data_IF_904386054593
#
_entry.id   IF_904386054593
#
_cell.length_a   1.000
_cell.length_b   1.000
_cell.length_c   1.000
_cell.angle_alpha   90.00
_cell.angle_beta   90.00
_cell.angle_gamma   90.00
#
_symmetry.space_group_name_H-M   'P 1'
#
loop_
_entity.id
_entity.type
_entity.pdbx_description
1 polymer ?
#
# COMPACT_ATOMS: atom_id res chain seq x y z
N UNK A 1 5.97 6.03 -28.65
CA UNK A 1 6.52 4.37 -28.57
C UNK A 1 7.04 4.29 -27.22
N UNK A 2 7.60 4.65 -26.39
CA UNK A 2 7.84 4.48 -24.86
C UNK A 2 6.96 4.15 -24.21
N UNK A 3 6.03 4.98 -24.14
CA UNK A 3 4.55 4.97 -23.49
C UNK A 3 3.60 3.58 -23.66
N UNK A 4 3.56 3.77 -25.03
CA UNK A 4 3.15 2.02 -25.70
C UNK A 4 3.89 1.11 -25.22
N UNK A 5 5.20 1.09 -25.56
CA UNK A 5 5.69 -0.11 -24.83
C UNK A 5 5.72 -0.29 -23.68
N UNK A 6 5.89 0.72 -22.64
CA UNK A 6 5.42 0.41 -21.11
C UNK A 6 4.10 0.26 -20.90
N UNK A 7 3.26 0.52 -21.39
CA UNK A 7 1.89 0.04 -20.79
C UNK A 7 2.11 -1.54 -21.92
N UNK A 8 1.95 -2.02 -22.71
CA UNK A 8 2.03 -2.91 -23.36
C UNK A 8 2.24 -3.84 -22.33
N UNK A 9 3.71 -3.45 -21.98
CA UNK A 9 4.98 -4.78 -20.73
C UNK A 9 3.93 -4.70 -19.08
N UNK A 10 2.90 -3.46 -18.94
CA UNK A 10 2.09 -3.64 -17.62
C UNK A 10 1.05 -4.78 -18.01
N UNK A 11 0.36 -4.76 -19.14
CA UNK A 11 -0.48 -5.41 -19.60
C UNK A 11 -0.73 -7.06 -19.89
N UNK A 12 0.70 -7.06 -19.93
CA UNK A 12 1.38 -8.49 -20.17
C UNK A 12 1.66 -9.27 -18.88
N UNK A 13 2.32 -8.15 -17.81
CA UNK A 13 2.76 -8.92 -16.66
C UNK A 13 1.51 -8.88 -15.85
N UNK A 14 0.54 -7.74 -15.59
CA UNK A 14 -0.49 -7.96 -15.09
C UNK A 14 -1.85 -8.72 -15.97
N UNK A 15 -1.23 -9.67 -16.28
CA UNK A 15 -2.21 -10.85 -16.85
C UNK A 15 -2.62 -11.79 -16.41
N UNK A 16 -3.64 -12.63 -16.97
CA UNK A 16 -4.40 -13.68 -16.19
C UNK A 16 -3.40 -14.44 -15.38
N UNK A 17 -2.02 -14.57 -15.55
CA UNK A 17 -1.11 -15.79 -15.15
C UNK A 17 -0.80 -14.98 -13.38
N UNK A 18 -0.39 -14.18 -13.39
CA UNK A 18 -0.17 -12.93 -12.12
C UNK A 18 -1.19 -12.58 -10.77
N UNK A 19 -2.33 -12.61 -11.59
CA UNK A 19 -3.67 -12.63 -10.79
C UNK A 19 -4.03 -13.31 -10.90
N UNK A 20 -4.25 -14.40 -11.12
CA UNK A 20 -4.55 -16.06 -10.90
C UNK A 20 -3.33 -16.55 -9.41
N UNK A 21 -1.84 -16.12 -9.56
CA UNK A 21 -1.01 -16.53 -8.92
C UNK A 21 -0.92 -15.57 -7.52
N UNK A 22 -1.81 -14.17 -7.56
CA UNK A 22 -1.77 -13.67 -6.52
C UNK A 22 -2.95 -13.90 -5.77
N UNK A 23 -4.39 -14.18 -6.33
CA UNK A 23 -5.25 -14.93 -5.96
C UNK A 23 -5.23 -16.15 -4.84
N UNK A 24 -4.37 -16.46 -5.81
CA UNK A 24 -4.11 -18.30 -5.40
C UNK A 24 -2.90 -18.21 -3.89
N UNK A 25 -1.96 -17.43 -4.14
CA UNK A 25 -0.95 -17.20 -2.91
C UNK A 25 -1.72 -16.99 -1.48
N UNK A 26 -2.47 -15.77 -2.01
CA UNK A 26 -3.72 -14.92 -0.62
C UNK A 26 -4.23 -16.42 -0.38
N UNK A 27 -5.12 -17.10 -1.28
CA UNK A 27 -5.97 -18.30 -0.35
C UNK A 27 -5.16 -18.87 -0.15
N UNK A 28 -3.76 -19.47 -0.12
CA UNK A 28 -3.23 -20.75 0.37
C UNK A 28 -2.90 -20.26 1.73
N UNK A 29 -2.46 -18.75 1.92
CA UNK A 29 -1.75 -18.35 3.54
C UNK A 29 -3.70 -18.29 3.94
N UNK A 30 -4.70 -17.80 3.36
CA UNK A 30 -6.08 -17.89 4.29
C UNK A 30 -5.86 -19.22 4.54
N UNK A 31 -6.08 -20.12 3.46
CA UNK A 31 -6.42 -21.45 4.02
C UNK A 31 -5.37 -22.42 5.13
N UNK A 32 -4.20 -22.12 4.92
CA UNK A 32 -3.39 -23.09 5.65
C UNK A 32 -3.15 -22.11 7.00
N UNK A 33 -3.83 -20.99 7.04
CA UNK A 33 -3.53 -20.48 8.66
C UNK A 33 -5.03 -20.22 9.05
N UNK A 34 -5.90 -21.13 8.46
CA UNK A 34 -7.22 -21.62 9.48
C UNK A 34 -8.42 -20.63 9.03
N UNK A 35 -8.75 -19.36 8.10
CA UNK A 35 -9.53 -18.34 7.83
C UNK A 35 -9.32 -17.50 8.78
N UNK A 36 -8.13 -17.09 9.28
CA UNK A 36 -7.77 -16.23 10.27
C UNK A 36 -8.30 -15.20 10.47
N UNK A 37 -8.59 -14.47 9.80
CA UNK A 37 -9.30 -12.89 9.60
C UNK A 37 -10.70 -13.36 9.95
N UNK A 38 -11.44 -14.31 9.47
CA UNK A 38 -12.99 -14.48 9.99
C UNK A 38 -13.24 -15.53 11.23
N UNK A 39 -11.77 -16.62 12.01
CA UNK A 39 -12.36 -16.93 13.39
C UNK A 39 -11.34 -16.70 14.08
N UNK A 40 -10.58 -15.22 14.16
CA UNK A 40 -9.86 -15.21 15.44
C UNK A 40 -9.62 -13.01 14.92
N UNK A 41 -11.12 -12.65 14.24
CA UNK A 41 -11.26 -11.51 14.09
C UNK A 41 -11.07 -10.67 15.67
N UNK A 42 -11.63 -11.47 16.68
CA UNK A 42 -11.35 -10.87 18.13
C UNK A 42 -10.31 -10.50 18.57
N UNK A 43 -9.21 -11.72 18.58
CA UNK A 43 -8.03 -11.51 19.12
C UNK A 43 -7.53 -10.98 18.11
N UNK A 44 -7.43 -10.42 16.94
CA UNK A 44 -6.46 -9.71 15.95
C UNK A 44 -6.78 -7.99 16.26
N UNK A 45 -7.95 -7.73 16.78
CA UNK A 45 -8.54 -6.51 16.82
C UNK A 45 -8.32 -6.28 17.75
N UNK A 46 -7.65 -7.38 19.10
CA UNK A 46 -7.21 -7.30 20.93
C UNK A 46 -5.96 -6.84 20.52
N UNK A 47 -5.36 -7.65 19.90
CA UNK A 47 -3.97 -7.31 19.75
C UNK A 47 -3.51 -6.19 18.81
N UNK A 48 -4.33 -6.05 17.74
CA UNK A 48 -3.96 -4.32 17.29
C UNK A 48 -4.49 -2.90 17.94
N UNK A 49 -5.73 -2.74 17.72
CA UNK A 49 -6.61 -1.50 18.39
C UNK A 49 -6.30 -1.77 19.84
N UNK A 50 -6.84 -2.68 20.57
CA UNK A 50 -7.03 -2.79 21.36
C UNK A 50 -5.39 -2.55 22.30
N UNK A 51 -4.49 -3.04 22.07
CA UNK A 51 -3.19 -2.35 22.46
C UNK A 51 -2.70 -0.87 22.21
N UNK A 52 -3.72 -0.02 21.68
CA UNK A 52 -3.10 1.06 21.76
C UNK A 52 -3.43 1.80 23.08
N UNK A 53 -4.58 1.51 23.71
CA UNK A 53 -4.64 1.66 25.27
C UNK A 53 -3.79 0.63 26.33
N UNK A 54 -3.20 -0.21 26.06
CA UNK A 54 -2.23 -0.46 26.94
C UNK A 54 -0.62 0.45 26.87
N UNK A 55 -0.35 0.71 28.64
CA UNK A 55 0.54 0.80 28.48
C UNK A 55 1.45 -0.37 27.96
N UNK A 56 2.64 -0.32 27.57
CA UNK A 56 3.90 -0.87 27.20
C UNK A 56 5.00 -0.35 27.86
N UNK A 57 5.89 -1.33 28.50
CA UNK A 57 6.93 -1.25 28.84
C UNK A 57 8.12 -1.13 27.43
N UNK A 58 8.65 0.04 26.98
CA UNK A 58 9.79 0.12 26.17
C UNK A 58 10.86 -0.46 26.32
N UNK A 59 11.32 -2.10 26.18
CA UNK A 59 12.05 -2.79 26.39
C UNK A 59 13.47 -3.04 25.41
N UNK A 60 12.54 -3.35 24.47
CA UNK A 60 12.77 -3.84 22.70
C UNK A 60 13.01 -2.46 21.87
N UNK A 61 14.58 -1.98 21.77
CA UNK A 61 14.91 -1.67 20.52
C UNK A 61 14.05 -1.44 19.65
N UNK A 62 13.93 0.25 18.44
CA UNK A 62 13.12 0.06 17.33
C UNK A 62 11.55 1.05 17.75
N UNK A 63 10.98 1.31 16.66
CA UNK A 63 9.42 1.94 16.65
C UNK A 63 8.73 0.99 17.39
N UNK A 64 7.09 2.02 17.79
CA UNK A 64 6.19 1.22 18.37
C UNK A 64 5.56 0.64 17.35
N UNK A 65 4.91 -0.87 17.40
CA UNK A 65 3.84 -1.19 16.74
C UNK A 65 3.08 -0.33 15.75
N UNK A 66 2.08 0.42 16.36
CA UNK A 66 1.77 1.29 15.50
C UNK A 66 2.20 2.35 14.89
N UNK A 67 3.57 2.94 15.13
CA UNK A 67 4.32 3.88 14.10
C UNK A 67 4.82 2.72 13.18
N UNK A 68 5.11 1.35 13.33
CA UNK A 68 5.43 1.08 12.48
C UNK A 68 4.19 0.66 11.04
N UNK A 69 3.01 0.72 11.95
CA UNK A 69 2.50 0.48 11.05
C UNK A 69 1.57 1.85 10.04
N UNK A 70 1.81 2.63 10.99
CA UNK A 70 1.33 4.19 10.42
C UNK A 70 2.34 4.97 9.65
N UNK A 71 3.28 3.83 9.62
CA UNK A 71 4.64 4.43 8.31
C UNK A 71 4.03 3.64 6.93
N UNK A 72 3.72 2.07 6.90
CA UNK A 72 3.14 0.88 6.51
C UNK A 72 1.86 1.74 5.58
N UNK A 73 0.69 2.06 6.41
CA UNK A 73 -0.33 2.98 5.89
C UNK A 73 0.38 4.13 5.35
N UNK A 74 0.92 5.40 5.73
CA UNK A 74 1.55 5.73 4.74
C UNK A 74 2.16 5.31 3.66
N UNK A 75 2.52 4.15 3.40
CA UNK A 75 2.81 3.64 1.97
C UNK A 75 1.80 3.31 1.16
N UNK A 76 0.84 3.09 1.32
CA UNK A 76 0.13 2.46 1.41
C UNK A 76 -1.40 3.23 0.60
N UNK A 77 -1.81 3.91 1.82
CA UNK A 77 -2.46 5.09 2.22
C UNK A 77 -2.36 5.98 0.85
N UNK A 78 -2.33 6.49 -0.47
CA UNK A 78 -1.85 6.83 -1.87
C UNK A 78 -3.05 7.26 -2.19
N UNK A 79 -2.24 8.21 -3.53
CA UNK A 79 -3.25 8.72 -4.33
C UNK A 79 -4.26 7.69 -4.98
N UNK A 80 -3.82 6.24 -5.18
CA UNK A 80 -4.17 4.77 -5.42
C UNK A 80 -5.80 4.88 -4.83
N UNK A 81 -5.80 5.31 -3.07
CA UNK A 81 -7.18 5.66 -2.90
C UNK A 81 -8.46 5.80 -2.98
N UNK A 82 -8.42 7.17 -3.76
CA UNK A 82 -9.19 8.21 -4.34
C UNK A 82 -8.73 8.52 -5.71
N UNK A 83 -7.78 8.70 -6.37
CA UNK A 83 -7.90 8.85 -7.88
C UNK A 83 -7.59 7.60 -8.76
N UNK A 84 -7.21 6.01 -7.50
CA UNK A 84 -7.09 5.35 -8.60
C UNK A 84 -8.25 4.44 -8.25
N UNK A 85 -9.24 4.70 -7.34
CA UNK A 85 -10.58 3.77 -7.21
C UNK A 85 -11.31 4.99 -8.31
N UNK A 86 -11.41 5.91 -8.82
CA UNK A 86 -12.43 6.60 -9.94
C UNK A 86 -11.64 6.20 -10.83
N UNK A 87 -10.55 6.16 -11.09
CA UNK A 87 -9.88 4.81 -12.42
C UNK A 87 -10.21 3.99 -12.45
N UNK A 88 -10.63 2.93 -11.42
CA UNK A 88 -10.95 1.45 -11.16
C UNK A 88 -12.60 1.63 -11.60
N UNK A 89 -13.20 2.38 -11.25
CA UNK A 89 -14.62 2.43 -11.85
C UNK A 89 -14.89 3.10 -13.11
N UNK A 90 -13.73 3.83 -13.71
CA UNK A 90 -13.58 4.37 -15.17
C UNK A 90 -13.43 2.97 -15.78
N UNK A 91 -12.74 2.55 -15.80
CA UNK A 91 -12.07 1.29 -16.54
C UNK A 91 -12.51 0.11 -16.69
N UNK A 92 -13.14 -0.12 -15.26
CA UNK A 92 -13.86 -1.94 -14.73
C UNK A 92 -15.05 -1.76 -14.41
N UNK A 93 -15.83 -0.39 -14.19
CA UNK A 93 -17.05 -0.38 -14.03
C UNK A 93 -16.87 -0.65 -12.52
N UNK A 94 -18.46 -0.37 -11.93
CA UNK A 94 -18.85 -0.83 -10.30
C UNK A 94 -18.44 -2.00 -9.85
N UNK A 95 -18.43 -3.21 -10.95
CA UNK A 95 -17.91 -4.35 -10.04
C UNK A 95 -16.36 -4.64 -9.86
N UNK A 96 -15.60 -3.78 -10.86
CA UNK A 96 -13.87 -3.34 -10.21
C UNK A 96 -13.80 -3.60 -8.15
N UNK A 97 -14.88 -2.59 -8.05
CA UNK A 97 -14.71 -2.33 -6.22
C UNK A 97 -15.04 -3.91 -5.63
N UNK A 98 -16.02 -5.00 -6.12
CA UNK A 98 -16.28 -6.33 -5.52
C UNK A 98 -14.78 -7.25 -5.95
N UNK A 99 -14.48 -6.57 -7.48
CA UNK A 99 -13.06 -7.52 -6.84
C UNK A 99 -11.57 -7.05 -5.98
N UNK A 100 -11.99 -5.68 -5.80
CA UNK A 100 -10.94 -4.97 -5.27
C UNK A 100 -11.13 -5.19 -3.74
N UNK A 101 -12.46 -5.71 -3.20
CA UNK A 101 -12.56 -6.32 -1.69
C UNK A 101 -12.17 -7.88 -1.55
N UNK A 102 -12.41 -8.42 -3.10
CA UNK A 102 -11.68 -10.08 -3.00
C UNK A 102 -10.29 -10.07 -2.98
N UNK A 103 -9.77 -9.22 -3.69
CA UNK A 103 -8.30 -9.18 -3.66
C UNK A 103 -7.83 -8.56 -2.36
N UNK A 104 -8.74 -7.87 -1.54
CA UNK A 104 -7.89 -7.40 0.07
C UNK A 104 -8.33 -8.09 0.60
N UNK A 105 -9.40 -9.16 0.46
CA UNK A 105 -9.83 -10.09 1.63
C UNK A 105 -8.40 -11.11 1.48
N UNK A 106 -8.25 -11.83 0.38
CA UNK A 106 -7.12 -12.79 0.01
C UNK A 106 -5.53 -11.81 0.33
N UNK A 107 -5.85 -10.78 0.14
CA UNK A 107 -4.50 -10.01 0.20
C UNK A 107 -4.08 -9.54 2.15
N UNK A 108 -4.99 -9.63 2.79
CA UNK A 108 -5.16 -9.83 4.32
C UNK A 108 -3.83 -10.60 4.63
N UNK A 109 -3.69 -11.46 4.15
CA UNK A 109 -3.01 -13.20 4.78
C UNK A 109 -2.03 -12.84 3.78
N UNK A 110 -1.68 -12.40 2.90
CA UNK A 110 -0.26 -12.31 2.07
C UNK A 110 0.13 -11.44 3.13
N UNK A 111 -0.40 -10.18 3.27
CA UNK A 111 0.44 -9.24 4.01
C UNK A 111 0.78 -9.85 5.55
N UNK A 112 -0.43 -10.04 5.98
CA UNK A 112 0.29 -11.27 7.63
C UNK A 112 1.62 -12.14 7.32
N UNK A 113 1.76 -12.55 6.09
CA UNK A 113 2.78 -13.69 6.04
C UNK A 113 4.54 -12.80 5.52
N UNK A 114 4.14 -11.57 4.81
CA UNK A 114 4.95 -10.51 4.61
C UNK A 114 5.43 -9.84 5.98
N UNK A 115 4.73 -9.68 6.74
CA UNK A 115 4.86 -9.48 7.96
C UNK A 115 5.36 -9.86 9.49
N UNK A 116 4.87 -10.81 9.04
CA UNK A 116 5.79 -11.93 9.97
C UNK A 116 6.88 -12.41 9.77
N UNK A 117 7.37 -12.65 8.58
CA UNK A 117 8.67 -13.39 7.91
C UNK A 117 9.36 -11.76 8.09
N UNK A 118 9.45 -10.75 7.82
CA UNK A 118 9.68 -9.16 7.49
C UNK A 118 10.72 -9.29 9.28
N UNK A 119 9.48 -9.34 10.41
CA UNK A 119 9.65 -9.13 11.70
C UNK A 119 10.66 -10.47 12.21
N UNK A 120 10.19 -11.73 11.51
CA UNK A 120 10.88 -12.55 12.17
C UNK A 120 12.78 -12.80 11.73
N UNK A 121 12.64 -12.18 10.74
CA UNK A 121 14.24 -12.48 9.84
C UNK A 121 14.75 -10.93 10.01
N UNK A 122 14.64 -10.18 10.90
CA UNK A 122 15.03 -8.86 11.17
C UNK A 122 15.99 -8.79 11.52
N UNK A 123 17.02 -8.02 10.93
CA UNK A 123 18.45 -7.65 11.76
C UNK A 123 19.00 -6.36 12.95
N UNK A 124 19.67 -6.48 13.83
CA UNK A 124 19.67 -5.38 14.68
C UNK A 124 20.97 -4.62 14.15
N UNK A 125 21.38 -3.69 13.89
CA UNK A 125 22.46 -2.78 13.23
C UNK A 125 23.47 -2.93 14.68
N UNK A 126 24.58 -3.25 13.96
CA UNK A 126 25.69 -3.43 15.27
C UNK A 126 25.91 -2.11 15.98
N UNK A 127 25.60 -1.19 16.74
CA UNK A 127 26.07 -0.10 17.70
C UNK A 127 25.08 0.67 17.38
N UNK A 128 23.59 0.78 16.57
CA UNK A 128 22.60 1.23 16.61
C UNK A 128 21.03 0.81 17.04
N UNK A 129 20.43 1.33 17.56
CA UNK A 129 19.01 0.97 18.35
C UNK A 129 18.03 0.45 17.08
N UNK A 130 18.49 0.75 15.98
CA UNK A 130 17.33 0.42 14.68
C UNK A 130 17.59 -1.21 14.36
N UNK A 131 16.10 -0.57 13.81
CA UNK A 131 15.78 -2.53 13.28
C UNK A 131 15.65 -2.49 11.88
N UNK A 132 16.35 -3.26 11.22
CA UNK A 132 16.40 -3.66 10.02
C UNK A 132 15.75 -5.14 9.66
N UNK A 133 14.75 -4.84 8.19
CA UNK A 133 14.38 -6.18 7.89
C UNK A 133 13.37 -5.70 6.51
N UNK A 134 12.39 -7.19 6.60
CA UNK A 134 12.05 -6.82 4.71
C UNK A 134 12.17 -7.84 4.12
N UNK A 135 11.19 -8.13 3.17
CA UNK A 135 11.54 -9.13 1.71
C UNK A 135 13.47 -9.34 1.93
N UNK A 136 14.40 -8.64 1.45
CA UNK A 136 15.82 -8.85 0.80
C UNK A 136 16.17 -9.43 1.97
N UNK A 137 15.36 -9.48 3.43
CA UNK A 137 16.46 -10.21 4.68
C UNK A 137 15.48 -11.32 4.82
N UNK A 138 14.63 -11.49 4.62
CA UNK A 138 14.04 -12.53 4.64
C UNK A 138 14.03 -13.68 3.53
N UNK A 139 14.08 -13.33 2.52
CA UNK A 139 14.46 -13.58 1.38
C UNK A 139 15.98 -14.18 0.94
N UNK A 140 17.02 -13.55 1.34
CA UNK A 140 18.57 -14.15 1.73
C UNK A 140 18.54 -15.15 2.81
N UNK A 141 17.98 -14.88 3.94
CA UNK A 141 18.38 -15.57 5.04
C UNK A 141 17.58 -16.84 5.05
N UNK A 142 16.07 -16.85 4.47
CA UNK A 142 15.42 -17.94 5.14
C UNK A 142 15.74 -18.76 3.64
N UNK A 143 16.13 -18.20 2.46
CA UNK A 143 16.48 -19.00 1.41
C UNK A 143 18.34 -19.08 0.91
N UNK A 144 18.62 -20.02 2.02
CA UNK A 144 20.52 -19.39 2.35
C UNK A 144 20.98 -20.12 1.17
N UNK A 145 21.00 -19.98 -0.48
CA UNK A 145 21.78 -20.12 -1.66
C UNK A 145 21.59 -19.37 -2.53
N UNK A 146 21.96 -19.32 -3.42
CA UNK A 146 22.41 -18.60 -4.50
C UNK A 146 21.20 -17.63 -5.44
N UNK A 147 19.96 -18.46 -5.12
CA UNK A 147 19.18 -18.43 -5.68
C UNK A 147 18.57 -17.39 -4.73
N UNK A 148 18.08 -17.66 -3.56
CA UNK A 148 17.80 -16.72 -2.40
C UNK A 148 18.44 -15.61 -2.74
N UNK A 149 19.63 -15.05 -2.68
CA UNK A 149 20.60 -14.17 -2.73
C UNK A 149 19.96 -13.47 -4.19
N UNK A 150 20.22 -13.67 -5.09
CA UNK A 150 19.65 -13.37 -6.39
C UNK A 150 18.24 -12.70 -6.71
N UNK A 151 17.52 -13.30 -5.89
CA UNK A 151 16.02 -13.34 -5.57
C UNK A 151 15.79 -12.21 -4.65
N UNK A 152 16.85 -11.66 -3.44
CA UNK A 152 16.56 -10.61 -2.84
C UNK A 152 17.30 -9.24 -3.90
N UNK A 153 18.25 -9.38 -4.77
CA UNK A 153 18.99 -8.54 -4.95
C UNK A 153 17.68 -7.97 -5.86
N UNK A 154 17.30 -8.54 -6.74
CA UNK A 154 16.17 -8.46 -7.99
C UNK A 154 15.40 -7.80 -6.98
N UNK A 155 14.70 -8.23 -5.87
CA UNK A 155 13.55 -7.53 -4.93
C UNK A 155 14.14 -5.74 -4.46
N UNK A 156 15.00 -6.04 -4.03
CA UNK A 156 15.76 -4.69 -3.70
C UNK A 156 16.04 -3.88 -5.06
N UNK A 157 16.49 -4.22 -6.59
CA UNK A 157 16.40 -3.47 -7.68
C UNK A 157 14.99 -2.71 -7.95
N UNK A 158 14.04 -4.16 -7.87
CA UNK A 158 12.45 -3.08 -8.11
C UNK A 158 11.82 -2.51 -7.38
N UNK A 159 12.07 -3.08 -6.09
CA UNK A 159 11.59 -1.91 -4.91
C UNK A 159 11.98 -0.51 -5.21
N UNK A 160 13.42 0.08 -5.29
CA UNK A 160 14.41 0.75 -5.33
C UNK A 160 13.56 1.68 -6.70
N UNK A 161 13.18 0.80 -7.76
CA UNK A 161 13.07 1.78 -9.02
C UNK A 161 11.43 1.91 -8.85
N UNK A 162 10.49 1.04 -8.00
CA UNK A 162 9.03 1.59 -7.80
C UNK A 162 8.99 2.50 -7.00
N UNK A 163 9.86 2.56 -6.10
CA UNK A 163 10.05 3.71 -5.04
C UNK A 163 9.92 5.38 -5.63
N UNK A 164 10.32 5.11 -6.85
CA UNK A 164 10.59 6.64 -7.72
C UNK A 164 9.27 6.35 -8.55
N UNK A 165 9.04 5.68 -8.95
CA UNK A 165 7.72 5.73 -9.98
C UNK A 165 6.36 5.83 -9.21
N UNK A 166 6.10 4.85 -7.96
CA UNK A 166 5.01 4.37 -7.58
C UNK A 166 5.12 5.53 -6.38
N UNK A 167 6.00 5.58 -5.66
CA UNK A 167 6.33 6.01 -4.61
C UNK A 167 6.38 7.49 -4.66
N UNK A 168 7.18 8.54 -5.52
CA UNK A 168 7.53 9.57 -6.13
C UNK A 168 6.29 10.28 -6.97
N UNK A 169 6.89 10.07 -8.44
CA UNK A 169 6.29 10.49 -9.27
C UNK A 169 4.52 10.52 -9.08
N UNK A 170 4.21 9.80 -9.00
CA UNK A 170 2.89 9.25 -8.87
C UNK A 170 2.42 9.96 -7.97
N UNK A 171 2.66 10.32 -6.86
CA UNK A 171 1.96 10.70 -5.59
C UNK A 171 2.44 12.43 -6.11
N UNK A 172 3.55 12.99 -6.48
CA UNK A 172 4.04 14.35 -6.35
C UNK A 172 2.78 14.71 -7.80
N UNK A 173 2.82 14.05 -9.01
CA UNK A 173 1.85 14.52 -9.53
C UNK A 173 0.49 15.00 -9.64
N UNK A 174 -0.22 13.95 -8.91
CA UNK A 174 -1.15 14.05 -8.67
C UNK A 174 -1.25 15.24 -7.68
N UNK A 175 -0.44 15.18 -6.45
CA UNK A 175 -0.12 16.68 -5.41
C UNK A 175 -0.49 17.92 -6.36
N UNK A 176 0.11 18.09 -7.65
CA UNK A 176 0.46 18.79 -8.03
C UNK A 176 -0.96 19.26 -9.18
N UNK A 177 -1.64 18.42 -9.72
CA UNK A 177 -2.56 18.46 -10.25
C UNK A 177 -4.07 19.05 -9.66
N UNK A 178 -4.04 17.86 -8.17
CA UNK A 178 -5.32 18.72 -7.79
C UNK A 178 -5.07 20.13 -7.26
N UNK A 179 -4.13 20.16 -6.41
CA UNK A 179 -3.52 21.73 -5.98
C UNK A 179 -3.33 23.28 -7.43
N UNK A 180 -3.62 22.46 -8.66
CA UNK A 180 -3.75 23.48 -9.26
C UNK A 180 -4.90 23.77 -9.81
N UNK A 181 -5.84 22.45 -9.61
CA UNK A 181 -7.46 22.55 -10.22
C UNK A 181 -7.98 23.39 -9.04
N UNK A 182 -7.59 23.05 -7.86
CA UNK A 182 -8.16 23.72 -6.77
C UNK A 182 -8.25 24.68 -6.14
N UNK A 183 -6.46 25.37 -6.76
CA UNK A 183 -5.93 26.28 -5.59
C UNK A 183 -5.28 27.26 -6.77
N UNK A 184 -4.98 26.86 -7.91
CA UNK A 184 -4.43 28.06 -9.34
C UNK A 184 -3.18 27.66 -9.13
N UNK A 185 -2.51 26.60 -8.19
CA UNK A 185 -1.01 27.03 -7.55
C UNK A 185 0.15 25.97 -8.88
N UNK A 186 0.81 26.65 -9.29
CA UNK A 186 1.73 26.41 -10.23
C UNK A 186 2.37 24.90 -9.93
N UNK A 187 2.65 24.17 -10.67
CA UNK A 187 3.31 22.85 -10.53
C UNK A 187 4.78 23.44 -9.93
N UNK A 188 5.46 24.36 -10.53
CA UNK A 188 7.10 24.87 -10.02
C UNK A 188 6.98 25.10 -8.31
N UNK A 189 6.10 25.63 -8.29
CA UNK A 189 5.32 25.95 -6.78
C UNK A 189 5.45 24.84 -5.62
N UNK A 190 4.66 23.82 -6.59
CA UNK A 190 4.91 22.40 -6.05
C UNK A 190 5.47 21.15 -5.67
N UNK A 191 6.41 21.69 -7.17
CA UNK A 191 8.16 20.80 -6.84
C UNK A 191 8.72 21.26 -5.79
N UNK A 192 9.13 22.67 -5.91
CA UNK A 192 9.41 23.58 -4.81
C UNK A 192 9.33 23.17 -3.25
N UNK A 193 8.27 23.22 -2.78
CA UNK A 193 7.37 23.09 -1.79
C UNK A 193 8.18 21.54 -1.32
N UNK A 194 7.60 20.53 -2.19
CA UNK A 194 7.44 19.30 -2.00
C UNK A 194 8.75 18.74 -1.93
N UNK A 195 9.43 18.95 -3.02
CA UNK A 195 11.39 18.81 -3.05
C UNK A 195 12.14 19.14 -1.13
N UNK A 196 11.14 20.28 -1.14
CA UNK A 196 11.94 20.92 0.23
C UNK A 196 11.53 20.43 1.24
N UNK A 197 9.88 19.96 1.58
CA UNK A 197 9.42 18.87 2.81
C UNK A 197 9.96 17.99 2.64
N UNK A 198 9.91 16.74 1.72
CA UNK A 198 10.69 15.89 1.57
C UNK A 198 11.88 15.75 1.97
N UNK A 199 12.71 16.31 1.47
CA UNK A 199 14.37 17.17 1.93
C UNK A 199 14.32 17.07 2.91
N UNK A 200 13.76 17.88 3.94
CA UNK A 200 13.48 18.07 5.42
C UNK A 200 13.08 17.01 6.44
N UNK A 201 12.59 15.85 5.69
CA UNK A 201 12.03 14.79 6.27
C UNK A 201 12.85 13.83 6.27
N UNK A 202 13.64 14.05 5.11
CA UNK A 202 14.79 12.93 4.97
C UNK A 202 15.73 13.46 5.64
N UNK A 203 16.47 14.03 5.44
CA UNK A 203 17.30 14.89 6.01
C UNK A 203 17.71 13.86 7.86
N UNK A 204 16.38 14.25 8.40
CA UNK A 204 15.95 13.34 9.78
C UNK A 204 15.98 11.76 9.91
N UNK A 205 16.32 11.19 8.82
CA UNK A 205 16.51 9.77 8.47
C UNK A 205 15.18 8.75 9.16
N UNK A 206 15.21 7.90 9.47
CA UNK A 206 13.96 6.72 9.55
C UNK A 206 13.38 7.52 10.75
N UNK A 207 13.95 7.93 11.88
CA UNK A 207 13.14 8.38 12.84
C UNK A 207 12.14 9.22 12.63
N UNK A 208 12.42 10.30 11.82
CA UNK A 208 11.67 11.34 11.60
C UNK A 208 10.70 11.10 10.46
N UNK A 209 10.81 10.19 9.69
CA UNK A 209 10.06 9.68 8.66
C UNK A 209 8.74 8.91 9.54
N UNK A 210 9.16 8.15 10.05
CA UNK A 210 7.96 7.17 11.40
C UNK A 210 7.67 8.37 11.85
N UNK A 211 7.94 9.07 12.61
CA UNK A 211 6.94 10.16 13.37
C UNK A 211 5.79 10.93 12.25
N UNK A 212 6.31 11.39 11.57
CA UNK A 212 6.01 12.51 10.20
C UNK A 212 4.46 11.20 9.96
N UNK A 213 4.97 10.05 9.30
CA UNK A 213 3.35 9.44 9.11
C UNK A 213 2.71 9.06 10.40
N UNK A 214 3.35 8.73 11.62
CA UNK A 214 2.47 8.57 12.69
C UNK A 214 1.30 9.31 13.42
N UNK A 215 1.80 10.73 12.64
CA UNK A 215 1.09 11.69 13.35
C UNK A 215 0.28 12.46 12.22
N UNK A 216 0.70 11.53 10.86
CA UNK A 216 -0.04 12.61 9.54
C UNK A 216 -1.28 11.52 9.52
N UNK A 217 -0.75 9.87 9.21
CA UNK A 217 -1.66 9.16 9.12
C UNK A 217 -3.33 8.96 9.54
N UNK A 218 -3.07 8.95 10.85
CA UNK A 218 -4.58 9.14 11.23
C UNK A 218 -5.21 9.97 11.24
N UNK A 219 -4.58 11.27 11.34
CA UNK A 219 -4.87 12.66 10.62
C UNK A 219 -5.46 13.25 9.39
N UNK A 220 -4.93 12.62 8.21
CA UNK A 220 -5.57 12.49 7.40
C UNK A 220 -6.47 11.18 6.95
N UNK A 221 -6.41 10.31 7.12
CA UNK A 221 -7.49 9.31 7.41
C UNK A 221 -8.73 9.64 8.22
N UNK A 222 -8.74 10.54 9.19
CA UNK A 222 -10.13 10.78 9.81
C UNK A 222 -10.75 12.11 9.02
N UNK A 223 -9.65 13.16 8.55
CA UNK A 223 -10.06 14.06 8.02
C UNK A 223 -10.91 13.69 6.46
N UNK A 224 -10.03 12.37 5.49
CA UNK A 224 -10.74 12.40 4.40
C UNK A 224 -12.13 11.19 4.47
N UNK A 225 -12.21 10.59 5.88
CA UNK A 225 -13.78 9.68 5.69
C UNK A 225 -14.19 10.54 6.54
N UNK A 226 -14.25 11.62 7.28
CA UNK A 226 -15.20 12.52 7.42
C UNK A 226 -15.70 13.76 6.58
N UNK A 227 -14.69 13.76 5.40
CA UNK A 227 -15.71 14.58 3.84
C UNK A 227 -16.24 13.14 3.33
N UNK A 228 -15.75 12.33 3.03
CA UNK A 228 -16.79 10.90 2.62
C UNK A 228 -18.11 10.97 3.36
N UNK A 229 -17.90 11.14 4.56
CA UNK A 229 -19.42 10.77 5.40
C UNK A 229 -20.35 11.92 4.87
N UNK A 230 -19.65 12.91 5.24
CA UNK A 230 -20.67 14.48 4.28
C UNK A 230 -21.57 13.99 3.11
N UNK A 231 -20.73 13.10 2.43
CA UNK A 231 -20.93 13.37 0.32
C UNK A 231 -22.10 12.19 0.55
N UNK A 232 -21.87 11.17 1.67
CA UNK A 232 -22.86 9.45 1.81
C UNK A 232 -23.75 10.00 2.52
N UNK A 233 -23.84 10.82 3.61
CA UNK A 233 -25.04 11.24 4.42
C UNK A 233 -25.70 12.06 3.46
N UNK A 234 -25.29 13.09 2.43
CA UNK A 234 -26.17 13.97 1.88
C UNK A 234 -27.11 12.78 0.82
N UNK A 235 -26.20 11.91 0.25
CA UNK A 235 -26.94 10.78 -1.18
C UNK A 235 -27.23 9.20 0.02
N UNK A 236 -27.25 9.66 0.81
CA UNK A 236 -28.07 8.23 1.81
C UNK A 236 -28.89 7.13 1.12
N UNK A 237 -29.88 7.87 0.54
CA UNK A 237 -30.72 6.83 -0.01
C UNK A 237 -30.08 6.65 -1.86
N UNK A 238 -29.20 6.73 -2.33
CA UNK A 238 -28.49 6.26 -3.22
C UNK A 238 -27.43 4.78 -3.02
N UNK A 239 -27.22 4.92 -1.32
CA UNK A 239 -26.09 4.11 -0.47
C UNK A 239 -26.77 2.66 -1.77
N UNK A 240 -27.58 2.15 -1.58
CA UNK A 240 -28.41 0.68 -1.54
C UNK A 240 -28.11 0.17 -3.16
N UNK A 241 -28.69 1.54 -3.82
CA UNK A 241 -27.77 0.96 -5.18
C UNK A 241 -26.73 1.05 -5.80
N UNK A 242 -26.10 2.00 -5.17
CA UNK A 242 -24.66 1.89 -5.45
C UNK A 242 -23.53 0.44 -4.56
N UNK A 243 -24.52 0.20 -4.05
CA UNK A 243 -24.19 -1.40 -3.71
C UNK A 243 -24.33 -2.65 -4.46
N UNK A 244 -25.80 -2.17 -5.01
CA UNK A 244 -26.05 -3.05 -5.69
C UNK A 244 -25.85 -2.94 -6.90
N UNK A 245 -24.89 -1.84 -7.77
CA UNK A 245 -23.96 -1.70 -8.46
C UNK A 245 -22.96 -2.52 -8.37
N UNK A 246 -22.57 -2.73 -7.47
CA UNK A 246 -20.62 -3.27 -6.80
C UNK A 246 -21.10 -4.39 -7.48
N UNK A 247 -22.25 -5.60 -6.46
CA UNK A 247 -22.07 -6.56 -6.73
C UNK A 247 -22.60 -6.88 -8.09
N UNK A 248 -23.89 -6.56 -8.60
CA UNK A 248 -24.16 -7.03 -9.38
C UNK A 248 -23.55 -6.38 -11.38
N UNK A 249 -22.80 -5.40 -10.94
CA UNK A 249 -21.34 -4.95 -11.67
C UNK A 249 -20.23 -6.09 -11.92
N UNK A 250 -19.96 -6.58 -10.65
CA UNK A 250 -18.92 -7.75 -10.70
C UNK A 250 -19.38 -9.38 -11.34
N UNK A 251 -20.47 -9.42 -11.84
CA UNK A 251 -21.06 -10.78 -12.06
C UNK A 251 -21.82 -10.16 -14.11
N UNK A 252 -21.77 -9.16 -14.01
CA UNK A 252 -22.55 -8.76 -15.38
C UNK A 252 -21.73 -8.91 -16.65
N UNK A 253 -22.01 -9.37 -17.94
CA UNK A 253 -21.22 -9.33 -18.94
C UNK A 253 -21.36 -7.75 -19.56
N UNK A 254 -21.89 -6.83 -19.40
CA UNK A 254 -22.27 -5.42 -19.36
C UNK A 254 -21.61 -4.87 -18.99
N UNK A 255 -20.38 -4.81 -18.01
CA UNK A 255 -20.12 -4.37 -16.95
C UNK A 255 -19.08 -3.52 -17.63
N UNK A 256 -18.39 -3.78 -18.18
CA UNK A 256 -17.41 -2.78 -19.42
C UNK A 256 -17.92 -2.55 -20.40
N UNK A 257 -17.66 -1.00 -20.87
CA UNK A 257 -17.32 -0.46 -21.74
C UNK A 257 -17.51 -1.04 -23.06
N UNK A 258 -17.05 -2.10 -23.11
CA UNK A 258 -16.63 -3.19 -24.36
C UNK A 258 -17.20 -4.60 -24.31
N UNK A 259 -18.19 -4.61 -25.16
CA UNK A 259 -19.54 -5.59 -24.69
C UNK A 259 -18.87 -7.00 -24.79
N UNK A 260 -19.64 -7.88 -23.54
CA UNK A 260 -19.21 -9.92 -23.86
C UNK A 260 -18.62 -9.89 -22.63
N UNK A 261 -17.99 -11.71 -22.83
CA UNK A 261 -17.56 -11.97 -21.90
C UNK A 261 -15.85 -11.75 -21.05
N UNK A 262 -15.47 -10.58 -22.30
CA UNK A 262 -14.67 -9.68 -21.49
C UNK A 262 -14.54 -8.56 -20.80
N UNK A 263 -15.85 -8.43 -20.37
CA UNK A 263 -16.32 -7.43 -19.55
C UNK A 263 -16.40 -7.83 -18.31
N UNK A 264 -16.51 -9.60 -17.65
CA UNK A 264 -16.06 -9.79 -16.35
C UNK A 264 -14.70 -9.87 -15.98
N UNK A 265 -13.73 -10.18 -17.10
CA UNK A 265 -12.20 -10.29 -16.50
C UNK A 265 -11.78 -9.25 -16.92
N UNK A 266 -12.26 -7.77 -17.36
CA UNK A 266 -11.26 -6.83 -17.40
C UNK A 266 -11.88 -6.20 -15.47
N UNK A 267 -13.57 -5.96 -15.32
CA UNK A 267 -13.70 -6.02 -14.43
C UNK A 267 -13.16 -6.06 -13.12
N UNK A 268 -12.94 -7.36 -13.00
CA UNK A 268 -11.76 -8.67 -12.55
C UNK A 268 -10.36 -8.16 -12.19
N UNK A 269 -9.77 -8.14 -13.58
CA UNK A 269 -8.77 -7.28 -13.48
C UNK A 269 -7.83 -6.26 -12.98
N UNK A 270 -9.20 -5.09 -13.10
CA UNK A 270 -8.76 -3.81 -12.96
C UNK A 270 -8.83 -3.67 -11.34
N UNK A 271 -9.79 -4.13 -10.69
CA UNK A 271 -10.14 -4.13 -9.39
C UNK A 271 -8.90 -4.50 -8.68
N UNK A 272 -8.39 -6.48 -9.35
CA UNK A 272 -7.51 -6.85 -8.49
C UNK A 272 -6.07 -6.64 -8.32
N UNK A 273 -6.20 -5.21 -9.56
CA UNK A 273 -4.40 -4.65 -9.97
C UNK A 273 -4.56 -3.39 -9.26
N UNK A 274 -5.23 -2.72 -9.06
CA UNK A 274 -5.90 -1.87 -8.16
C UNK A 274 -5.90 -1.88 -6.59
N UNK A 275 -6.56 -2.88 -6.33
CA UNK A 275 -6.38 -3.30 -5.15
C UNK A 275 -4.87 -3.51 -4.91
N UNK A 276 -4.11 -4.41 -5.34
CA UNK A 276 -2.62 -4.65 -4.97
C UNK A 276 -1.95 -2.91 -4.94
N UNK A 277 -2.31 -2.36 -6.12
CA UNK A 277 -1.54 -0.92 -6.06
C UNK A 277 -1.82 -0.09 -5.15
N UNK A 278 -2.87 -0.37 -4.15
CA UNK A 278 -3.59 0.26 -3.23
C UNK A 278 -3.15 -0.53 -1.61
N UNK A 279 -3.23 -1.60 -1.43
CA UNK A 279 -2.77 -1.88 -0.29
C UNK A 279 -1.69 -2.62 -0.52
N UNK A 280 -0.77 -3.06 -1.35
CA UNK A 280 0.49 -3.73 -2.02
C UNK A 280 0.65 -5.13 -1.09
N UNK A 281 -0.11 -6.19 -0.94
CA UNK A 281 -0.36 -7.05 -0.29
C UNK A 281 0.31 -7.81 -1.51
N UNK A 282 1.36 -8.67 -1.51
CA UNK A 282 1.97 -9.72 -2.72
C UNK A 282 3.47 -8.90 -2.98
N UNK A 283 3.26 -7.37 -2.60
CA UNK A 283 4.67 -6.54 -3.08
C UNK A 283 5.65 -6.64 -2.51
N UNK A 284 5.57 -6.80 -0.96
CA UNK A 284 6.65 -6.87 0.44
C UNK A 284 7.00 -5.88 0.77
N UNK A 285 6.84 -4.88 -0.38
CA UNK A 285 7.59 -3.40 0.20
C UNK A 285 7.13 -2.68 1.24
N UNK A 286 6.26 -2.56 2.08
CA UNK A 286 5.18 -2.02 3.24
C UNK A 286 6.11 -3.15 4.41
N UNK A 287 6.46 -4.23 4.37
CA UNK A 287 6.83 -5.05 5.29
C UNK A 287 8.45 -4.62 5.85
N UNK A 288 8.76 -4.03 5.33
CA UNK A 288 9.99 -3.14 5.40
C UNK A 288 10.24 -1.95 6.65
N UNK A 289 8.59 -1.34 6.52
CA UNK A 289 8.27 -0.77 7.81
C UNK A 289 7.56 -1.06 8.85
N UNK A 290 7.03 -2.48 8.77
CA UNK A 290 6.43 -3.05 10.00
C UNK A 290 8.08 -4.05 10.47
N UNK A 291 9.19 -4.04 9.58
CA UNK A 291 10.08 -4.46 10.26
C UNK A 291 10.82 -3.85 11.28
N UNK A 292 10.72 -2.74 11.26
CA UNK A 292 11.07 -1.34 12.15
C UNK A 292 10.84 -1.54 13.18
N UNK A 293 9.48 -2.34 14.00
CA UNK A 293 8.54 -2.80 14.99
C UNK A 293 9.56 -2.97 16.17
N UNK A 294 9.67 -2.47 17.27
CA UNK A 294 10.05 -3.02 18.24
C UNK A 294 8.88 -4.55 18.84
N UNK A 295 7.94 -4.80 18.29
CA UNK A 295 7.38 -5.78 18.45
C UNK A 295 7.99 -7.22 19.06
N UNK A 296 7.42 -7.86 19.69
CA UNK A 296 8.32 -9.26 20.64
C UNK A 296 7.61 -10.22 19.66
N UNK A 297 6.59 -10.25 19.28
CA UNK A 297 5.76 -11.33 18.37
C UNK A 297 5.73 -11.01 16.75
N UNK A 298 6.53 -11.78 16.04
CA UNK A 298 6.38 -11.80 14.20
C UNK A 298 4.73 -11.66 14.00
N UNK A 299 3.85 -12.76 15.25
CA UNK A 299 2.25 -13.05 14.79
C UNK A 299 1.41 -11.80 15.25
N UNK A 300 2.00 -10.73 16.13
CA UNK A 300 1.19 -10.06 16.43
C UNK A 300 1.66 -8.86 15.74
N UNK A 301 2.67 -8.94 15.22
CA UNK A 301 3.08 -7.69 13.90
C UNK A 301 2.32 -8.25 12.56
N UNK A 302 2.14 -9.22 12.55
CA UNK A 302 1.53 -9.80 11.83
C UNK A 302 -0.39 -9.18 11.76
N UNK A 303 -0.31 -8.83 12.74
CA UNK A 303 -2.10 -8.60 13.05
C UNK A 303 -2.12 -7.43 12.23
N UNK A 304 -1.45 -6.71 12.61
CA UNK A 304 -1.44 -5.06 11.78
C UNK A 304 -0.70 -5.14 10.13
N UNK A 305 -0.46 -5.92 9.85
CA UNK A 305 -0.79 -6.13 8.23
C UNK A 305 -2.02 -6.84 7.50
N UNK A 306 -3.00 -7.14 8.64
CA UNK A 306 -3.98 -7.59 8.07
C UNK A 306 -5.06 -6.12 8.36
N UNK A 307 -4.61 -5.87 9.69
CA UNK A 307 -5.55 -4.10 9.39
C UNK A 307 -5.29 -2.86 9.04
N UNK A 308 -3.74 -3.04 8.51
CA UNK A 308 -3.70 -2.40 7.21
C UNK A 308 -4.31 -2.26 6.07
N UNK A 309 -3.99 -3.38 5.33
CA UNK A 309 -5.06 -3.83 4.12
C UNK A 309 -6.90 -3.64 4.47
N UNK A 310 -7.55 -4.35 5.61
CA UNK A 310 -8.71 -3.82 5.93
C UNK A 310 -8.88 -2.42 6.04
N UNK A 311 -7.96 -1.46 6.26
CA UNK A 311 -8.27 -0.20 6.57
C UNK A 311 -7.71 0.65 5.43
N UNK A 312 -6.59 0.62 4.36
CA UNK A 312 -6.25 0.66 3.30
C UNK A 312 -7.85 0.73 2.19
N UNK A 313 -8.22 -0.88 2.01
CA UNK A 313 -8.94 -1.20 0.68
C UNK A 313 -10.27 -1.03 1.61
N UNK A 314 -10.82 -2.30 2.25
CA UNK A 314 -11.87 -2.48 2.76
C UNK A 314 -12.60 -1.10 3.28
N UNK A 315 -11.95 -0.46 4.04
CA UNK A 315 -12.78 0.83 4.51
C UNK A 315 -12.43 1.84 3.68
N UNK A 316 -11.20 2.65 3.17
CA UNK A 316 -11.40 3.76 2.53
C UNK A 316 -11.47 3.80 0.85
N UNK A 317 -11.07 2.64 0.79
CA UNK A 317 -10.80 2.76 -0.75
C UNK A 317 -13.12 2.17 -1.19
N UNK A 318 -13.55 1.32 0.06
CA UNK A 318 -14.93 1.33 -0.17
C UNK A 318 -15.86 2.58 -0.25
N UNK A 319 -15.51 3.35 0.97
CA UNK A 319 -16.21 4.79 1.08
C UNK A 319 -15.82 5.66 0.27
N UNK A 320 -14.96 5.70 -0.84
CA UNK A 320 -14.54 6.26 -1.84
C UNK A 320 -15.00 6.24 -3.16
N UNK A 321 -15.38 4.65 -3.03
CA UNK A 321 -16.07 3.97 -4.39
C UNK A 321 -17.43 4.59 -4.12
N UNK A 322 -18.12 4.53 -3.06
CA UNK A 322 -19.52 5.12 -2.35
C UNK A 322 -19.99 6.25 -2.38
N UNK A 323 -19.12 7.09 -2.41
CA UNK A 323 -19.21 8.61 -2.44
C UNK A 323 -19.43 8.74 -4.13
N UNK A 324 -18.26 8.52 -4.71
CA UNK A 324 -18.12 8.45 -6.20
C UNK A 324 -19.98 7.69 -6.85
N UNK A 325 -19.62 6.51 -6.87
CA UNK A 325 -21.30 6.01 -7.02
C UNK A 325 -22.65 6.28 -6.76
N UNK A 326 -23.00 7.19 -5.05
CA UNK A 326 -24.33 7.36 -5.07
C UNK A 326 -24.31 9.08 -5.24
N UNK A 327 -23.50 9.19 -5.72
CA UNK A 327 -23.50 10.93 -6.03
C UNK A 327 -23.31 10.97 -7.78
N UNK A 328 -23.51 10.02 -8.12
CA UNK A 328 -23.38 9.95 -9.84
C UNK A 328 -22.80 10.89 -10.67
N UNK A 329 -21.94 11.45 -10.29
CA UNK A 329 -21.10 11.79 -10.94
C UNK A 329 -20.40 11.06 -12.22
N UNK A 330 -19.61 11.79 -13.02
CA UNK A 330 -18.95 10.94 -14.67
C UNK A 330 -17.24 10.38 -13.44
N UNK A 331 -18.04 9.02 -14.07
CA UNK A 331 -16.45 8.08 -13.58
C UNK A 331 -15.09 8.92 -13.95
N UNK A 332 -14.22 8.37 -13.60
CA UNK A 332 -12.81 9.23 -13.88
C UNK A 332 -12.20 9.51 -12.79
N UNK A 333 -10.48 9.46 -12.86
CA UNK A 333 -9.44 9.88 -12.11
C UNK A 333 -10.01 11.09 -11.24
N UNK A 334 -10.98 11.92 -11.53
CA UNK A 334 -11.47 13.40 -11.01
C UNK A 334 -12.72 12.72 -10.40
N UNK A 335 -13.32 12.00 -10.38
CA UNK A 335 -14.87 11.44 -10.17
C UNK A 335 -14.85 11.94 -8.42
N UNK A 336 -13.83 11.82 -7.66
CA UNK A 336 -14.15 11.89 -6.01
C UNK A 336 -13.95 13.40 -5.97
N UNK A 337 -13.54 14.26 -7.14
CA UNK A 337 -13.57 15.44 -6.70
C UNK A 337 -14.82 16.30 -6.92
N UNK A 338 -15.34 15.64 -8.22
CA UNK A 338 -16.90 16.34 -8.76
C UNK A 338 -17.70 15.97 -7.42
N UNK A 339 -17.63 14.68 -6.78
CA UNK A 339 -18.70 14.12 -5.63
C UNK A 339 -18.41 15.04 -4.29
N UNK A 340 -17.11 15.47 -3.95
CA UNK A 340 -17.10 16.90 -3.20
C UNK A 340 -17.60 17.67 -3.75
N UNK A 341 -16.89 18.18 -5.12
CA UNK A 341 -17.25 19.46 -5.11
C UNK A 341 -19.08 19.43 -5.39
N UNK A 342 -19.72 19.01 -5.79
CA UNK A 342 -20.98 18.59 -5.92
C UNK A 342 -21.75 19.11 -4.85
N UNK A 343 -21.46 18.03 -3.67
CA UNK A 343 -22.16 18.59 -2.38
C UNK A 343 -22.01 19.43 -1.46
N UNK A 344 -20.18 20.41 -1.55
CA UNK A 344 -19.68 21.30 -0.83
C UNK A 344 -19.18 22.36 -1.35
N UNK A 345 -19.59 22.64 -2.77
CA UNK A 345 -19.35 23.72 -3.68
C UNK A 345 -17.80 23.52 -4.19
N UNK A 346 -17.04 24.86 -4.06
CA UNK A 346 -15.48 24.76 -4.34
C UNK A 346 -14.67 24.60 -2.89
N UNK A 347 -15.42 24.65 -1.76
CA UNK A 347 -14.59 24.17 -0.53
C UNK A 347 -14.73 22.59 -0.73
N UNK A 348 -15.82 22.07 -1.42
CA UNK A 348 -15.13 20.44 -1.16
C UNK A 348 -14.17 19.92 -2.10
N UNK A 349 -14.19 20.70 -3.44
CA UNK A 349 -12.80 20.02 -4.30
C UNK A 349 -11.56 20.74 -3.37
N UNK A 350 -11.45 22.15 -2.68
CA UNK A 350 -9.89 22.51 -2.14
C UNK A 350 -10.13 21.66 -0.91
N UNK A 351 -10.80 20.85 -0.13
CA UNK A 351 -10.72 19.95 0.95
C UNK A 351 -10.66 18.38 0.49
N UNK A 352 -10.83 17.65 -1.05
CA UNK A 352 -9.87 16.49 -1.40
C UNK A 352 -8.63 16.96 -1.90
N UNK A 353 -8.53 18.26 -2.59
CA UNK A 353 -7.32 18.66 -2.67
C UNK A 353 -5.73 18.37 -1.62
N UNK A 354 -6.76 19.04 -0.09
CA UNK A 354 -5.78 18.88 0.68
C UNK A 354 -5.45 17.39 1.04
N UNK A 355 -6.83 16.49 0.99
CA UNK A 355 -6.83 14.89 1.51
C UNK A 355 -5.71 14.54 0.17
N UNK A 356 -6.20 14.98 -1.06
CA UNK A 356 -4.62 14.12 -1.95
C UNK A 356 -2.99 14.25 -1.58
N UNK A 357 -3.07 15.57 -1.34
CA UNK A 357 -1.68 16.06 -1.01
C UNK A 357 -1.27 15.63 0.07
N UNK A 358 -1.94 14.98 1.92
CA UNK A 358 -1.60 14.19 2.91
C UNK A 358 -1.17 13.06 2.58
N UNK A 359 -2.53 12.61 1.74
CA UNK A 359 -2.52 10.96 1.37
C UNK A 359 -0.81 10.84 0.61
N UNK A 360 -0.98 11.27 -0.45
CA UNK A 360 0.51 11.43 -1.42
C UNK A 360 1.66 11.73 -0.70
N UNK A 361 1.62 12.53 0.29
CA UNK A 361 2.85 13.45 0.93
C UNK A 361 3.44 11.86 1.65
N UNK A 362 2.31 11.73 2.81
CA UNK A 362 2.80 9.94 3.51
C UNK A 362 3.25 8.72 2.76
N UNK A 363 2.75 8.97 1.38
CA UNK A 363 3.33 7.74 0.98
C UNK A 363 4.64 7.73 -0.07
N UNK A 364 5.16 9.29 -0.40
CA UNK A 364 6.36 9.98 -0.54
C UNK A 364 7.54 9.33 0.40
N UNK A 365 7.31 9.52 1.51
CA UNK A 365 8.06 9.58 2.45
C UNK A 365 8.08 8.01 2.95
N UNK A 366 7.24 7.35 2.88
CA UNK A 366 6.92 5.90 3.12
C UNK A 366 8.13 5.30 2.30
N UNK A 367 8.10 5.37 0.61
CA UNK A 367 8.55 4.85 -0.21
C UNK A 367 9.81 4.87 -0.27
N UNK A 368 10.25 6.50 -0.24
CA UNK A 368 11.97 6.79 0.47
C UNK A 368 12.51 5.85 1.04
N UNK A 369 11.90 5.76 2.49
CA UNK A 369 12.48 4.83 3.43
C UNK A 369 12.60 2.89 3.06
N UNK A 370 11.23 2.78 2.22
CA UNK A 370 11.32 1.22 1.97
C UNK A 370 12.49 1.17 0.51
N UNK A 371 12.94 2.16 0.04
CA UNK A 371 14.43 2.38 -1.17
C UNK A 371 15.06 2.45 -0.79
N UNK A 372 15.82 3.50 0.26
CA UNK A 372 16.51 3.76 1.28
C UNK A 372 16.66 2.31 1.80
N UNK A 373 16.26 1.23 2.32
CA UNK A 373 16.49 -0.19 3.04
C UNK A 373 17.08 -0.64 1.49
N UNK A 374 16.26 -0.82 0.71
CA UNK A 374 16.69 -1.80 -0.68
C UNK A 374 18.18 -1.45 -0.68
N UNK A 375 18.61 0.30 -0.80
CA UNK A 375 20.13 0.76 -1.34
C UNK A 375 20.90 0.29 -0.24
N UNK A 376 20.70 0.68 0.83
CA UNK A 376 21.44 -0.34 2.21
C UNK A 376 21.59 -1.17 2.27
N UNK A 377 21.16 -2.24 1.95
CA UNK A 377 21.22 -4.06 1.60
C UNK A 377 21.93 -3.95 0.32
N UNK A 378 21.56 -3.66 -0.54
CA UNK A 378 22.65 -3.54 -2.10
C UNK A 378 23.68 -2.73 -1.82
N UNK A 379 24.09 -2.28 -1.03
CA UNK A 379 25.60 -1.55 -0.92
C UNK A 379 26.18 -1.00 0.61
N UNK A 380 26.33 -1.83 1.29
CA UNK A 380 26.13 -1.95 2.79
C UNK A 380 27.42 -0.68 3.21
N UNK A 381 28.33 -0.98 2.05
CA UNK A 381 30.13 -0.68 2.62
C UNK A 381 29.70 0.73 1.58
N UNK A 382 29.19 1.40 0.78
CA UNK A 382 28.93 2.46 -0.19
C UNK A 382 28.65 3.91 0.83
N UNK A 383 29.47 4.65 1.11
CA UNK A 383 29.23 6.19 1.77
C UNK A 383 28.53 7.23 0.62
N UNK A 384 28.53 6.78 -0.95
CA UNK A 384 27.88 7.49 -1.70
C UNK A 384 26.29 6.91 -2.16
N UNK A 385 26.20 5.64 -1.97
CA UNK A 385 25.06 5.45 -2.29
C UNK A 385 23.62 5.21 -2.10
N UNK A 386 23.50 6.08 -0.62
CA UNK A 386 22.35 6.07 -0.26
C UNK A 386 22.62 8.07 -0.12
N UNK A 387 23.40 8.91 0.04
CA UNK A 387 22.76 9.91 -0.29
C UNK A 387 22.60 10.71 -1.96
N UNK A 388 23.74 9.44 -2.67
CA UNK A 388 23.02 10.05 -4.21
C UNK A 388 21.34 8.99 -4.59
N UNK A 389 21.12 8.50 -3.63
CA UNK A 389 19.93 7.78 -3.79
C UNK A 389 18.63 8.42 -3.58
N UNK A 390 18.79 9.44 -2.44
CA UNK A 390 18.05 10.57 -1.68
C UNK A 390 17.88 11.76 -2.94
N UNK A 391 18.71 12.20 -2.88
CA UNK A 391 18.99 13.40 -4.31
C UNK A 391 18.14 12.80 -5.38
N UNK A 392 18.44 11.67 -5.94
CA UNK A 392 17.67 11.11 -7.28
C UNK A 392 16.26 11.17 -6.57
N UNK A 393 15.95 10.30 -5.45
CA UNK A 393 14.30 10.47 -5.42
C UNK A 393 14.27 11.98 -5.14
N UNK A 394 14.76 12.51 -4.93
CA UNK A 394 14.00 14.31 -4.76
C UNK A 394 13.90 14.63 -5.77
N UNK A 395 14.65 14.39 -7.19
CA UNK A 395 14.73 14.95 -8.23
C UNK A 395 13.43 14.32 -8.90
N UNK A 396 13.06 12.97 -8.59
CA UNK A 396 11.62 12.32 -8.98
C UNK A 396 10.62 13.07 -8.48
N UNK A 397 10.58 13.44 -7.01
CA UNK A 397 9.45 14.31 -6.40
C UNK A 397 9.42 15.63 -7.74
N UNK A 398 9.98 15.87 -7.37
CA UNK A 398 10.19 17.87 -8.85
C UNK A 398 9.81 17.16 -9.86
N UNK A 399 10.32 15.95 -10.88
CA UNK A 399 9.53 15.75 -12.00
C UNK A 399 8.51 15.17 -12.02
N UNK A 400 8.00 14.47 -11.43
CA UNK A 400 6.68 13.77 -11.25
C UNK A 400 5.70 15.15 -11.27
N UNK A 401 5.39 16.31 -10.62
CA UNK A 401 4.99 17.81 -10.57
C UNK A 401 4.77 17.94 -12.37
N UNK A 402 5.48 17.84 -12.88
CA UNK A 402 5.32 17.96 -14.66
C UNK A 402 5.44 16.86 -15.40
N UNK A 403 5.29 15.69 -14.83
CA UNK A 403 5.16 14.11 -15.55
C UNK A 403 3.73 13.99 -15.98
N UNK A 404 3.53 13.40 -17.29
CA UNK A 404 1.87 13.12 -17.62
C UNK A 404 1.67 11.58 -16.99
N UNK A 405 0.89 12.35 -15.79
CA UNK A 405 0.19 10.63 -14.64
C UNK A 405 0.12 9.82 -15.61
N UNK A 406 -0.93 9.64 -16.95
CA UNK A 406 -1.47 8.14 -17.32
C UNK A 406 0.41 7.32 -17.60
N UNK A 407 1.35 8.01 -17.86
CA UNK A 407 2.11 7.21 -17.98
C UNK A 407 3.15 7.08 -17.18
N UNK A 408 3.22 7.80 -16.07
CA UNK A 408 3.98 7.24 -14.37
C UNK A 408 3.01 6.37 -14.10
N UNK A 409 1.42 6.30 -13.50
CA UNK A 409 0.86 5.09 -13.61
C UNK A 409 1.33 3.56 -14.29
N UNK A 410 1.32 3.91 -15.26
CA UNK A 410 1.82 2.87 -16.40
C UNK A 410 3.32 2.06 -16.09
N UNK A 411 4.13 2.62 -15.73
CA UNK A 411 5.73 2.83 -15.22
C UNK A 411 5.52 2.03 -13.92
N UNK A 412 4.43 2.47 -12.98
CA UNK A 412 3.94 1.88 -11.79
C UNK A 412 3.71 0.81 -11.42
N UNK A 413 2.74 0.60 -12.51
CA UNK A 413 2.00 -0.62 -12.59
C UNK A 413 3.04 -1.95 -13.20
N UNK A 414 3.69 -1.71 -14.10
CA UNK A 414 4.96 -2.44 -14.51
C UNK A 414 5.54 -2.56 -13.47
N UNK A 415 6.59 -1.84 -12.95
CA UNK A 415 7.39 -1.89 -11.86
C UNK A 415 6.94 -2.44 -10.37
N UNK A 416 5.56 -2.38 -9.92
CA UNK A 416 4.76 -3.25 -9.10
C UNK A 416 4.70 -4.66 -9.64
N UNK A 417 4.56 -5.02 -10.60
CA UNK A 417 4.05 -6.31 -11.31
C UNK A 417 5.67 -7.13 -11.45
N UNK A 418 6.83 -6.29 -11.44
CA UNK A 418 7.99 -6.94 -11.30
C UNK A 418 8.20 -7.40 -9.99
N UNK A 419 7.86 -6.18 -9.24
CA UNK A 419 8.38 -6.02 -7.27
C UNK A 419 7.34 -7.72 -6.80
N UNK A 420 6.26 -7.86 -7.86
CA UNK A 420 5.79 -8.83 -6.80
C UNK A 420 6.05 -10.65 -6.98
N UNK A 421 6.51 -10.75 -8.13
CA UNK A 421 6.96 -12.02 -8.47
C UNK A 421 8.13 -12.79 -7.79
N UNK A 422 9.28 -12.40 -7.57
CA UNK A 422 10.37 -12.65 -6.43
C UNK A 422 9.52 -12.66 -5.40
N UNK A 423 8.67 -11.74 -4.91
CA UNK A 423 8.36 -11.93 -3.64
C UNK A 423 7.24 -12.41 -2.90
N UNK A 424 6.82 -13.24 -3.83
CA UNK A 424 5.17 -14.00 -3.86
C UNK A 424 6.35 -15.60 -4.13
N UNK A 425 6.87 -15.85 -4.76
CA UNK A 425 7.88 -16.96 -4.84
C UNK A 425 8.61 -17.07 -3.74
N UNK A 426 9.50 -16.39 -3.02
CA UNK A 426 9.53 -16.22 -1.79
C UNK A 426 8.55 -16.65 -0.76
N UNK A 427 7.72 -16.01 -0.41
CA UNK A 427 6.72 -16.00 0.77
C UNK A 427 5.89 -17.26 0.26
N UNK A 428 6.04 -18.56 -0.98
CA UNK A 428 5.45 -19.62 -1.05
C UNK A 428 6.46 -20.80 -0.65
N UNK A 429 7.60 -20.23 -0.76
CA UNK A 429 8.93 -21.78 -0.15
C UNK A 429 8.80 -21.26 1.64
N UNK A 430 8.95 -19.73 1.74
CA UNK A 430 8.55 -19.74 3.25
C UNK A 430 7.43 -20.03 4.08
N UNK A 431 6.25 -20.47 3.17
CA UNK A 431 5.32 -20.81 3.94
C UNK A 431 5.07 -21.50 5.15
N UNK A 432 5.81 -22.46 5.28
CA UNK A 432 5.58 -23.60 6.57
C UNK A 432 6.69 -23.00 7.76
N UNK A 433 7.13 -22.05 7.88
CA UNK A 433 7.52 -20.97 9.07
C UNK A 433 6.60 -19.64 9.12
N UNK A 434 5.35 -19.29 8.09
CA UNK A 434 4.01 -18.64 8.54
C UNK A 434 3.22 -19.44 9.26
N UNK A 435 3.14 -21.02 8.47
CA UNK A 435 2.31 -21.85 9.58
C UNK A 435 1.92 -22.34 10.62
N UNK A 436 3.74 -22.69 10.81
CA UNK A 436 4.37 -23.47 12.47
C UNK A 436 4.25 -22.05 13.38
N UNK A 437 4.82 -20.69 12.85
CA UNK A 437 4.58 -19.45 13.76
C UNK A 437 2.91 -19.31 14.43
N UNK A 438 2.55 -19.47 13.60
CA UNK A 438 1.03 -19.03 13.78
C UNK A 438 0.47 -20.13 14.61
N UNK A 439 0.58 -21.29 14.45
CA UNK A 439 0.14 -22.38 15.01
C UNK A 439 0.87 -22.62 16.50
N UNK A 440 1.79 -22.17 16.68
CA UNK A 440 2.57 -22.25 18.29
C UNK A 440 2.08 -21.05 18.95
N UNK A 441 1.81 -19.50 18.15
CA UNK A 441 1.31 -18.20 19.08
C UNK A 441 0.00 -18.87 19.18
N UNK A 442 -0.68 -19.24 18.54
CA UNK A 442 -2.32 -19.90 19.39
C UNK A 442 -2.31 -21.14 20.18
N UNK A 443 -1.42 -21.93 20.04
CA UNK A 443 -0.89 -22.75 21.19
C UNK A 443 -0.90 -23.02 22.32
N UNK A 444 0.00 -21.70 22.67
CA UNK A 444 0.47 -21.50 23.70
C UNK A 444 -0.72 -20.10 24.31
N UNK A 445 -1.80 -20.28 23.79
CA UNK A 445 -2.92 -19.42 24.32
C UNK A 445 -3.02 -17.87 23.80
N UNK A 446 -2.18 -17.41 22.66
CA UNK A 446 -1.94 -16.23 22.25
C UNK A 446 -1.16 -15.32 23.65
N UNK A 447 -0.49 -16.15 24.23
CA UNK A 447 0.36 -15.91 25.00
C UNK A 447 2.05 -15.41 24.49
N UNK A 448 2.94 -14.28 24.89
CA UNK A 448 4.15 -14.00 24.13
C UNK A 448 5.12 -15.14 24.81
N UNK A 449 5.36 -15.38 23.22
CA UNK A 449 6.70 -16.68 23.56
C UNK A 449 7.81 -15.95 22.67
N UNK A 450 8.65 -15.71 23.63
CA UNK A 450 10.09 -14.85 23.53
C UNK A 450 10.91 -16.54 23.25
N UNK A 451 10.82 -16.68 22.27
CA UNK A 451 11.96 -17.81 21.26
C UNK A 451 13.52 -17.20 20.74
N UNK A 452 13.58 -16.71 21.28
CA UNK A 452 15.03 -15.71 20.19
C UNK A 452 15.78 -17.20 19.82
N UNK A 453 15.20 -16.74 18.83
CA UNK A 453 16.08 -17.83 17.29
C UNK A 453 17.69 -16.97 17.23
N UNK A 454 18.85 -17.87 18.12
CA UNK A 454 19.86 -17.88 18.29
C UNK A 454 20.69 -17.82 16.92
#
# INVERSE_FOLDING_TARGET
>A
MLGQTVELLSQLLWGRGTIALTLLCGLYFTAGTGFLPLTRLPTVLKRTVGSLFQKRDRKSGGVSPFAAVSTALGGTMGVGNIVGVGAALALGGAGSIFWMWIGAFLGMMTKYAEVLLAVRWRQRDKGAKALRGGPMYYISCGIPNAFGKALAVLFCVFCALASFSSGSMTQTGAIAEALQESFSLPPLLCAAALTLLCGWVLHGGCDRAVRTCSALVPLMSVFYLVGCGVVLLTFRQSIPDALTQIVSGAFSPASAAAGGASGFFVSMRVGIARGIFTHEAGLGSASIAHACSGADSPVEQGFWGIFEVFCDTILVCSVTALAILASEVPLGPSAAQAAFTLVMGPAGGRMLAVAVSLFAFASVISFCLYGQRCIEYLFPNSRLALPLYRLLFLTGCAAGCFAQLPLVFSLADLLNACLLLPNLAALLILSPQVFEATREYFAKGGTRSCSSAR
#
